data_IF_271154257164
#
_entry.id   IF_271154257164
#
_cell.length_a   1.000
_cell.length_b   1.000
_cell.length_c   1.000
_cell.angle_alpha   90.00
_cell.angle_beta   90.00
_cell.angle_gamma   90.00
#
_symmetry.space_group_name_H-M   'P 1'
#
loop_
_entity.id
_entity.type
_entity.pdbx_description
1 polymer ?
#
# COMPACT_ATOMS: atom_id res chain seq x y z
N UNK A 1 -5.42 26.99 -24.27
CA UNK A 1 -5.50 25.17 -24.24
C UNK A 1 -6.32 24.93 -22.60
N UNK A 2 -7.46 24.28 -22.52
CA UNK A 2 -7.93 23.96 -21.27
C UNK A 2 -7.05 22.32 -20.72
N UNK A 3 -5.93 22.96 -19.68
CA UNK A 3 -4.96 21.68 -18.67
C UNK A 3 -6.17 21.14 -18.15
N UNK A 4 -6.17 20.20 -18.42
CA UNK A 4 -6.85 18.96 -18.11
C UNK A 4 -6.83 18.18 -16.53
N UNK A 5 -5.32 18.07 -16.97
CA UNK A 5 -4.78 17.48 -15.45
C UNK A 5 -3.95 18.74 -14.65
N UNK A 6 -4.19 18.97 -13.51
CA UNK A 6 -3.54 19.85 -12.22
C UNK A 6 -1.85 19.96 -12.82
N UNK A 7 -0.88 21.05 -12.38
CA UNK A 7 0.42 20.53 -12.50
C UNK A 7 0.62 20.93 -11.30
N UNK A 8 1.62 20.39 -10.99
CA UNK A 8 2.57 19.24 -11.82
C UNK A 8 1.03 18.17 -11.14
N UNK A 9 1.44 16.43 -12.17
CA UNK A 9 0.62 15.93 -11.98
C UNK A 9 1.80 14.38 -12.22
N UNK A 10 1.44 13.66 -10.87
CA UNK A 10 2.32 12.85 -10.54
C UNK A 10 1.51 11.43 -11.04
N UNK A 11 1.92 10.58 -12.29
CA UNK A 11 1.17 9.60 -12.72
C UNK A 11 1.29 8.40 -11.55
N UNK A 12 0.46 7.55 -11.35
CA UNK A 12 0.99 6.19 -10.45
C UNK A 12 -0.41 4.79 -10.95
N UNK A 13 0.51 3.83 -10.59
CA UNK A 13 -0.16 2.50 -11.15
C UNK A 13 -1.92 2.86 -10.75
N UNK A 14 -2.12 3.46 -9.48
CA UNK A 14 -3.33 3.37 -9.19
C UNK A 14 -3.95 4.54 -9.88
N UNK A 15 -3.81 5.67 -10.29
CA UNK A 15 -4.68 6.19 -10.89
C UNK A 15 -4.65 5.94 -12.89
N UNK A 16 -3.32 5.29 -13.09
CA UNK A 16 -3.85 4.85 -14.93
C UNK A 16 -4.85 3.44 -14.55
N UNK A 17 -4.29 2.72 -14.12
CA UNK A 17 -5.53 1.66 -13.79
C UNK A 17 -6.94 2.13 -13.33
N UNK A 18 -7.15 3.22 -12.67
CA UNK A 18 -8.31 3.84 -12.26
C UNK A 18 -9.01 4.40 -13.61
N UNK A 19 -7.98 4.89 -14.61
CA UNK A 19 -8.31 5.86 -15.67
C UNK A 19 -8.95 4.59 -16.91
N UNK A 20 -7.96 3.70 -16.89
CA UNK A 20 -8.79 2.24 -17.64
C UNK A 20 -9.90 1.84 -17.07
N UNK A 21 -9.85 1.39 -15.80
CA UNK A 21 -11.16 1.21 -15.46
C UNK A 21 -12.37 2.25 -15.92
N UNK A 22 -12.61 3.43 -15.18
CA UNK A 22 -13.64 4.45 -15.66
C UNK A 22 -13.04 6.28 -15.67
N UNK A 23 -12.92 6.56 -16.72
CA UNK A 23 -12.01 7.45 -17.14
C UNK A 23 -12.76 8.67 -16.46
N UNK A 24 -14.53 8.79 -15.96
CA UNK A 24 -14.54 9.61 -15.47
C UNK A 24 -14.31 9.45 -14.06
N UNK A 25 -14.51 8.28 -13.37
CA UNK A 25 -14.47 8.32 -11.83
C UNK A 25 -12.63 8.90 -11.62
N UNK A 26 -11.74 8.50 -12.77
CA UNK A 26 -10.46 9.19 -12.63
C UNK A 26 -10.66 10.42 -12.86
N UNK A 27 -10.82 11.62 -13.48
CA UNK A 27 -11.48 12.53 -13.62
C UNK A 27 -11.95 13.44 -11.95
N UNK A 28 -12.76 13.02 -11.64
CA UNK A 28 -13.79 12.97 -10.39
C UNK A 28 -12.63 13.10 -9.11
N UNK A 29 -11.90 11.55 -9.59
CA UNK A 29 -10.65 11.38 -7.99
C UNK A 29 -9.81 12.15 -7.98
N UNK A 30 -8.78 12.29 -9.01
CA UNK A 30 -7.56 12.40 -9.13
C UNK A 30 -7.72 14.03 -10.20
N UNK A 31 -8.72 14.84 -10.77
CA UNK A 31 -8.30 16.02 -11.29
C UNK A 31 -9.06 16.81 -10.46
N UNK A 32 -10.20 16.61 -10.19
CA UNK A 32 -11.11 17.32 -9.43
C UNK A 32 -11.02 17.19 -8.21
N UNK A 33 -10.59 16.43 -7.32
CA UNK A 33 -10.47 15.66 -5.31
C UNK A 33 -11.63 15.34 -5.45
N UNK A 34 -12.73 15.06 -6.00
CA UNK A 34 -13.90 15.14 -5.60
C UNK A 34 -14.23 13.86 -4.57
N UNK A 35 -14.86 14.57 -3.05
CA UNK A 35 -14.56 13.99 -2.06
C UNK A 35 -16.06 13.22 -2.18
N UNK A 36 -15.92 11.55 -2.59
CA UNK A 36 -16.74 10.77 -2.20
C UNK A 36 -17.31 10.29 -0.79
N UNK A 37 -18.50 10.14 -0.94
CA UNK A 37 -19.22 10.41 0.30
C UNK A 37 -18.94 9.09 0.95
N UNK A 38 -18.57 9.01 2.34
CA UNK A 38 -18.59 7.58 2.90
C UNK A 38 -19.66 6.71 2.45
N UNK A 39 -18.63 5.22 1.99
CA UNK A 39 -20.11 4.34 1.60
C UNK A 39 -20.95 4.14 2.90
N UNK A 40 -21.94 3.81 2.50
CA UNK A 40 -23.11 3.31 3.48
C UNK A 40 -23.11 1.85 4.03
N UNK A 41 -22.63 1.74 4.90
CA UNK A 41 -22.16 0.20 5.64
C UNK A 41 -22.34 -0.22 6.34
N UNK A 42 -23.58 -1.21 6.01
CA UNK A 42 -23.45 -2.35 7.17
C UNK A 42 -22.05 -2.72 7.12
N UNK A 43 -21.19 -2.73 7.93
CA UNK A 43 -20.12 -3.56 8.29
C UNK A 43 -19.05 -2.15 7.43
N UNK A 44 -18.74 -1.06 8.46
CA UNK A 44 -17.38 -0.16 8.24
C UNK A 44 -16.25 -0.89 8.91
N UNK A 45 -17.09 -1.57 10.29
CA UNK A 45 -16.02 -1.88 11.51
C UNK A 45 -15.39 -2.79 11.39
N UNK A 46 -15.87 -3.85 10.11
CA UNK A 46 -14.54 -5.50 9.96
C UNK A 46 -13.66 -4.71 8.52
N UNK A 47 -14.11 -3.95 7.99
CA UNK A 47 -13.37 -3.12 6.99
C UNK A 47 -12.41 -2.62 7.21
N UNK A 48 -12.40 -1.79 8.50
CA UNK A 48 -11.59 -1.24 8.89
C UNK A 48 -10.19 -1.59 10.17
N UNK A 49 -10.97 -3.25 10.72
CA UNK A 49 -10.37 -3.99 11.43
C UNK A 49 -9.05 -4.66 10.37
N UNK A 50 -9.45 -5.08 9.23
CA UNK A 50 -9.02 -5.55 8.63
C UNK A 50 -7.72 -4.81 7.54
N UNK A 51 -8.22 -3.45 7.34
CA UNK A 51 -6.87 -2.54 6.62
C UNK A 51 -6.06 -2.50 7.60
N UNK A 52 -6.54 -2.23 9.04
CA UNK A 52 -5.76 -2.08 10.13
C UNK A 52 -4.86 -3.24 10.44
N UNK A 53 -5.20 -4.59 10.24
CA UNK A 53 -3.85 -5.79 10.17
C UNK A 53 -3.51 -5.63 9.93
N UNK A 54 -3.65 -5.51 8.01
CA UNK A 54 -2.38 -5.41 6.95
C UNK A 54 -1.95 -4.50 6.87
N UNK A 55 -2.10 -3.21 7.53
CA UNK A 55 -0.67 -2.32 7.80
C UNK A 55 0.00 -3.01 8.71
N UNK A 56 -0.54 -3.53 10.01
CA UNK A 56 0.50 -3.95 10.84
C UNK A 56 1.28 -5.31 10.37
N UNK A 57 0.63 -5.94 9.78
CA UNK A 57 1.29 -7.01 8.65
C UNK A 57 2.25 -6.41 7.97
N UNK A 58 3.03 -5.40 7.02
CA UNK A 58 3.45 -5.11 6.29
C UNK A 58 4.49 -3.94 6.90
N UNK A 59 4.18 -3.43 8.15
CA UNK A 59 4.93 -2.76 9.13
C UNK A 59 5.77 -4.00 9.74
N UNK A 60 5.51 -5.21 9.96
CA UNK A 60 6.94 -6.25 10.29
C UNK A 60 7.76 -6.36 9.61
N UNK A 61 7.03 -6.64 7.85
CA UNK A 61 7.31 -7.08 6.80
C UNK A 61 8.60 -5.54 6.46
N UNK A 62 8.24 -4.87 6.37
CA UNK A 62 9.31 -3.74 6.41
C UNK A 62 10.35 -4.09 7.64
N UNK A 63 10.56 -3.82 8.49
CA UNK A 63 11.05 -3.93 10.05
C UNK A 63 12.24 -5.06 9.28
N UNK A 64 11.72 -5.99 9.26
CA UNK A 64 12.34 -7.27 8.88
C UNK A 64 13.64 -7.48 7.45
N UNK A 65 13.37 -6.15 6.82
CA UNK A 65 13.70 -5.72 5.52
C UNK A 65 14.82 -4.44 6.22
N UNK A 66 14.54 -4.05 6.89
CA UNK A 66 15.63 -3.13 7.57
C UNK A 66 16.41 -3.31 8.44
N UNK A 67 16.21 -4.90 8.63
CA UNK A 67 16.99 -5.27 9.77
C UNK A 67 16.94 -5.86 10.93
N UNK A 68 15.68 -5.13 11.28
CA UNK A 68 15.19 -6.04 12.78
C UNK A 68 15.20 -7.02 12.86
N UNK A 69 15.74 -7.96 14.20
CA UNK A 69 16.20 -9.11 14.61
C UNK A 69 14.83 -9.78 14.36
N UNK A 70 14.47 -10.92 13.86
CA UNK A 70 13.64 -11.74 13.33
C UNK A 70 12.66 -12.83 15.03
N UNK A 71 13.43 -12.56 15.77
CA UNK A 71 13.25 -13.49 16.84
C UNK A 71 12.38 -12.20 17.54
N UNK A 72 12.32 -10.84 17.65
CA UNK A 72 11.66 -9.94 18.25
C UNK A 72 10.52 -9.85 17.59
N UNK A 73 10.26 -9.66 15.71
CA UNK A 73 9.66 -9.27 15.12
C UNK A 73 8.79 -10.35 15.04
N UNK A 74 9.06 -11.69 15.36
CA UNK A 74 7.80 -12.82 15.86
C UNK A 74 7.43 -12.90 16.96
N UNK A 75 8.06 -12.03 18.20
CA UNK A 75 7.30 -12.00 19.37
C UNK A 75 6.05 -10.56 19.06
N UNK A 76 6.65 -9.68 18.58
CA UNK A 76 5.78 -8.60 18.24
C UNK A 76 4.58 -9.00 17.79
N UNK A 77 4.77 -10.03 16.24
CA UNK A 77 3.43 -10.66 15.56
C UNK A 77 2.58 -11.57 16.41
N UNK A 78 3.37 -12.26 17.64
CA UNK A 78 2.62 -13.07 18.26
C UNK A 78 1.25 -12.29 19.21
N UNK A 79 1.73 -10.88 19.62
CA UNK A 79 1.44 -10.13 20.62
C UNK A 79 0.56 -9.15 20.13
N UNK A 80 0.06 -9.33 18.52
CA UNK A 80 -0.84 -8.47 18.13
C UNK A 80 -2.57 -8.63 18.36
N UNK A 81 -2.88 -7.45 18.67
CA UNK A 81 -4.67 -7.68 19.12
C UNK A 81 -5.26 -8.67 18.01
N UNK A 82 -5.02 -8.55 16.24
CA UNK A 82 -5.06 -9.61 15.71
C UNK A 82 -4.68 -10.88 15.30
N UNK A 83 -4.96 -12.13 16.09
CA UNK A 83 -4.52 -13.40 15.52
C UNK A 83 -3.37 -13.59 13.86
N UNK A 84 -4.33 -12.94 13.16
CA UNK A 84 -4.12 -13.33 11.68
C UNK A 84 -3.31 -12.94 11.56
N UNK A 85 -2.26 -11.59 12.12
CA UNK A 85 -0.87 -11.01 11.53
C UNK A 85 0.05 -11.98 12.02
N UNK A 86 -0.17 -12.67 13.06
CA UNK A 86 0.79 -13.67 13.35
C UNK A 86 1.22 -14.97 12.15
N UNK A 87 -0.51 -15.13 12.43
CA UNK A 87 -0.23 -16.19 11.19
C UNK A 87 0.48 -15.78 9.81
N UNK A 88 0.15 -15.09 9.23
CA UNK A 88 0.50 -13.94 7.73
C UNK A 88 2.20 -13.83 8.20
N UNK A 89 2.64 -13.69 9.17
CA UNK A 89 4.01 -13.27 9.56
C UNK A 89 4.81 -14.65 9.45
N UNK A 90 4.40 -15.42 10.03
CA UNK A 90 5.00 -16.71 9.97
C UNK A 90 4.79 -17.54 8.77
N UNK A 91 3.67 -17.33 8.12
CA UNK A 91 3.97 -18.08 6.65
C UNK A 91 4.70 -17.33 5.83
N UNK A 92 4.71 -15.70 5.90
CA UNK A 92 5.71 -15.14 4.98
C UNK A 92 7.15 -15.64 5.28
N UNK A 93 7.56 -15.59 6.92
CA UNK A 93 8.73 -15.69 6.98
C UNK A 93 9.40 -17.63 6.59
N UNK A 94 8.10 -18.36 6.54
CA UNK A 94 8.37 -19.48 6.41
C UNK A 94 8.47 -19.89 4.36
N UNK A 95 7.73 -18.97 4.05
CA UNK A 95 7.67 -19.04 2.05
C UNK A 95 8.83 -18.48 1.09
N UNK A 96 8.47 -17.01 2.27
CA UNK A 96 9.92 -16.44 1.73
C UNK A 96 11.60 -16.42 2.00
N UNK A 97 12.61 -16.86 1.23
CA UNK A 97 13.98 -17.09 1.14
C UNK A 97 14.75 -15.75 1.82
N UNK A 98 14.86 -15.50 3.11
CA UNK A 98 15.36 -14.41 3.47
C UNK A 98 16.44 -14.23 2.73
N UNK A 99 16.91 -15.01 2.36
CA UNK A 99 18.36 -15.06 0.91
C UNK A 99 18.00 -14.86 -0.66
N UNK A 100 17.31 -13.67 -0.38
CA UNK A 100 17.32 -12.64 -1.93
C UNK A 100 18.98 -12.08 -2.08
N UNK A 101 18.94 -12.11 -3.40
CA UNK A 101 20.37 -11.33 -3.46
C UNK A 101 20.29 -10.24 -3.76
N UNK A 102 21.38 -8.81 -3.36
CA UNK A 102 21.56 -8.12 -3.67
C UNK A 102 21.17 -6.76 -2.04
N UNK A 103 20.76 -6.28 -2.45
CA UNK A 103 20.31 -4.85 -1.49
C UNK A 103 18.63 -4.65 -2.12
N UNK A 104 17.87 -5.21 -0.19
CA UNK A 104 16.48 -5.07 -0.32
C UNK A 104 16.54 -3.79 0.11
N UNK A 105 15.21 -2.79 -0.61
CA UNK A 105 14.48 -1.35 -0.44
C UNK A 105 13.15 -1.98 -0.53
N UNK A 106 12.71 -1.77 0.85
CA UNK A 106 11.67 -2.06 1.03
C UNK A 106 10.57 -0.67 0.78
N UNK A 107 9.36 -1.33 0.14
CA UNK A 107 8.47 0.58 0.10
C UNK A 107 9.07 1.16 -0.86
N UNK A 108 9.89 0.76 -1.61
CA UNK A 108 10.91 1.84 -1.79
C UNK A 108 10.03 2.35 -3.35
N UNK A 109 9.96 3.41 -3.48
CA UNK A 109 8.93 4.14 -5.01
C UNK A 109 10.43 4.27 -5.88
N UNK A 110 9.98 3.94 -7.12
CA UNK A 110 10.67 4.18 -8.15
C UNK A 110 9.97 5.43 -9.12
N UNK A 111 10.97 6.34 -9.57
CA UNK A 111 9.52 7.47 -10.02
C UNK A 111 10.68 7.38 -11.50
N UNK A 112 10.17 8.32 -12.74
CA UNK A 112 10.71 9.15 -13.93
C UNK A 112 9.94 10.13 -14.18
N UNK A 113 10.75 11.25 -14.27
CA UNK A 113 9.95 12.39 -15.31
C UNK A 113 9.98 11.90 -16.14
N UNK A 114 8.63 11.93 -16.94
CA UNK A 114 8.31 12.42 -18.73
C UNK A 114 7.64 13.50 -18.70
N UNK A 115 8.55 13.94 -19.71
CA UNK A 115 8.36 15.89 -20.26
C UNK A 115 8.27 16.57 -18.84
N UNK A 116 7.08 16.95 -18.94
CA UNK A 116 6.36 17.59 -17.27
C UNK A 116 5.87 17.19 -16.25
N UNK A 117 6.11 15.26 -16.18
CA UNK A 117 4.94 14.92 -15.67
C UNK A 117 6.27 13.88 -14.75
N UNK A 118 5.57 13.47 -13.58
CA UNK A 118 6.49 12.37 -12.77
C UNK A 118 5.66 11.32 -12.90
N UNK A 119 6.02 9.93 -13.81
CA UNK A 119 5.54 8.68 -13.68
C UNK A 119 5.94 7.35 -12.11
#
# INVERSE_FOLDING_TARGET
MAHFLPLPFVFTQSNLQAFLNCPYQFYLRYVLHFQWPAAQARDMLQFEADCLAGARFHQLVHQLFLGVSLPKLSQMAKNDPDSRVSVWFDTFITAFPLMLPGELFPEHTIGVTLGKHEL
#
